data_IF_137281246963
#
_entry.id   IF_137281246963
#
_cell.length_a   1.000
_cell.length_b   1.000
_cell.length_c   1.000
_cell.angle_alpha   90.00
_cell.angle_beta   90.00
_cell.angle_gamma   90.00
#
_symmetry.space_group_name_H-M   'P 1'
#
loop_
_entity.id
_entity.type
_entity.pdbx_description
1 polymer ?
#
# COMPACT_ATOMS: atom_id res chain seq x y z
N UNK A 1 14.65 -2.89 -55.23
CA UNK A 1 14.81 -3.98 -55.49
C UNK A 1 13.78 -5.33 -54.88
N UNK A 2 13.30 -5.54 -55.94
CA UNK A 2 12.10 -6.77 -55.39
C UNK A 2 12.84 -8.10 -55.01
N UNK A 3 12.20 -8.93 -54.09
CA UNK A 3 12.10 -10.22 -53.55
C UNK A 3 10.49 -10.82 -52.90
N UNK A 4 9.73 -11.32 -53.54
CA UNK A 4 9.23 -12.43 -53.76
C UNK A 4 8.88 -13.44 -52.37
N UNK A 5 7.94 -13.71 -51.89
CA UNK A 5 7.16 -14.40 -51.28
C UNK A 5 7.18 -15.98 -52.17
N UNK A 6 7.23 -16.98 -50.54
CA UNK A 6 7.37 -18.54 -51.31
C UNK A 6 6.34 -18.61 -50.09
N UNK A 7 5.39 -18.85 -50.63
CA UNK A 7 3.77 -19.49 -49.78
C UNK A 7 4.08 -21.72 -50.01
N UNK A 8 3.91 -21.97 -48.88
CA UNK A 8 3.81 -23.86 -48.57
C UNK A 8 2.84 -24.09 -48.22
N UNK A 9 1.72 -24.84 -49.08
CA UNK A 9 0.61 -25.37 -48.56
C UNK A 9 1.37 -27.09 -48.44
N UNK A 10 1.02 -27.62 -47.40
CA UNK A 10 0.64 -28.95 -47.77
C UNK A 10 -0.48 -29.50 -46.79
N UNK A 11 -1.20 -30.52 -47.57
CA UNK A 11 -2.22 -31.10 -47.74
C UNK A 11 -2.41 -32.31 -46.41
N UNK A 12 -4.02 -32.16 -46.10
CA UNK A 12 -4.28 -33.12 -44.60
C UNK A 12 -4.02 -34.51 -45.06
N UNK A 13 -4.64 -35.35 -43.83
CA UNK A 13 -4.83 -36.88 -44.01
C UNK A 13 -5.71 -37.05 -43.06
N UNK A 14 -6.92 -37.92 -43.46
CA UNK A 14 -8.36 -38.32 -43.50
C UNK A 14 -8.06 -39.59 -42.84
N UNK A 15 -8.26 -39.64 -41.24
CA UNK A 15 -8.47 -41.62 -41.18
C UNK A 15 -10.07 -41.85 -40.22
N UNK A 16 -10.86 -42.25 -41.68
CA UNK A 16 -12.23 -42.85 -40.59
C UNK A 16 -11.78 -43.93 -40.70
N UNK A 17 -12.45 -44.84 -39.54
CA UNK A 17 -12.73 -46.41 -39.20
C UNK A 17 -13.83 -46.38 -38.22
N UNK A 18 -15.04 -46.69 -38.46
CA UNK A 18 -15.66 -47.95 -38.15
C UNK A 18 -16.05 -48.86 -37.17
N UNK A 19 -17.22 -48.81 -36.47
CA UNK A 19 -17.85 -49.72 -35.73
C UNK A 19 -17.37 -50.88 -35.71
N UNK A 20 -17.92 -51.67 -34.22
CA UNK A 20 -18.76 -52.81 -34.02
C UNK A 20 -19.35 -52.94 -32.45
N UNK A 21 -20.55 -53.03 -32.80
CA UNK A 21 -20.95 -52.76 -31.59
C UNK A 21 -21.97 -54.54 -31.37
N UNK A 22 -21.77 -54.46 -29.48
CA UNK A 22 -22.33 -55.92 -29.34
C UNK A 22 -23.42 -55.61 -28.26
N UNK A 23 -24.74 -56.07 -27.87
CA UNK A 23 -25.63 -55.53 -26.85
C UNK A 23 -25.40 -56.82 -25.91
N UNK A 24 -25.26 -56.67 -24.43
CA UNK A 24 -26.15 -57.61 -23.92
C UNK A 24 -26.29 -56.91 -22.14
N UNK A 25 -27.61 -57.28 -21.78
CA UNK A 25 -28.02 -57.47 -20.53
C UNK A 25 -28.06 -56.53 -19.11
N UNK A 26 -29.27 -56.43 -19.02
CA UNK A 26 -29.91 -55.59 -17.79
C UNK A 26 -29.25 -56.59 -16.40
N UNK A 27 -28.91 -55.33 -15.61
CA UNK A 27 -29.81 -55.94 -14.30
C UNK A 27 -29.96 -54.69 -12.91
N UNK A 28 -30.74 -54.55 -12.70
CA UNK A 28 -30.62 -53.40 -11.68
C UNK A 28 -30.18 -53.54 -10.17
N UNK A 29 -29.02 -52.99 -9.76
CA UNK A 29 -28.80 -52.89 -8.42
C UNK A 29 -28.93 -51.49 -7.76
N UNK A 30 -29.78 -51.03 -7.03
CA UNK A 30 -29.81 -49.60 -6.65
C UNK A 30 -28.72 -49.57 -5.39
N UNK A 31 -27.69 -48.68 -6.19
CA UNK A 31 -26.46 -48.53 -4.57
C UNK A 31 -26.30 -46.96 -4.38
N UNK A 32 -26.96 -46.72 -3.12
CA UNK A 32 -26.93 -45.15 -3.11
C UNK A 32 -25.60 -44.52 -2.87
N UNK A 33 -25.57 -43.82 -3.89
CA UNK A 33 -24.46 -42.81 -4.09
C UNK A 33 -24.28 -41.59 -2.85
N UNK A 34 -22.97 -41.95 -2.31
CA UNK A 34 -22.79 -41.05 -1.01
C UNK A 34 -22.43 -39.69 -1.73
N UNK A 35 -23.61 -38.92 -0.82
CA UNK A 35 -23.88 -37.62 -1.42
C UNK A 35 -22.10 -36.85 -0.89
N UNK A 36 -21.23 -36.69 -1.65
CA UNK A 36 -20.29 -36.21 -1.11
C UNK A 36 -20.70 -34.62 -1.32
N UNK A 37 -20.97 -34.11 0.03
CA UNK A 37 -21.10 -32.83 0.06
C UNK A 37 -19.35 -32.26 0.03
N UNK A 38 -18.76 -31.96 -1.16
CA UNK A 38 -17.73 -30.61 -1.01
C UNK A 38 -17.90 -29.75 -0.94
N UNK A 39 -17.67 -29.42 1.01
CA UNK A 39 -17.50 -28.22 1.32
C UNK A 39 -16.08 -27.77 0.66
N UNK A 40 -16.38 -27.26 -0.62
CA UNK A 40 -15.20 -26.73 -0.78
C UNK A 40 -14.63 -25.15 0.29
N UNK A 41 -13.50 -25.86 0.92
CA UNK A 41 -13.15 -24.97 1.66
C UNK A 41 -12.11 -24.13 1.13
N UNK A 42 -12.82 -22.47 0.68
CA UNK A 42 -12.51 -21.41 0.17
C UNK A 42 -11.27 -21.28 1.14
N UNK A 43 -9.87 -22.03 0.99
CA UNK A 43 -8.92 -20.90 1.64
C UNK A 43 -8.81 -19.53 0.99
N UNK A 44 -9.23 -17.96 2.26
CA UNK A 44 -8.87 -17.20 1.66
C UNK A 44 -7.38 -16.58 1.44
N UNK A 45 -7.53 -16.22 0.12
CA UNK A 45 -5.59 -15.79 -0.03
C UNK A 45 -5.51 -15.29 1.00
N UNK A 46 -4.22 -15.44 1.56
CA UNK A 46 -3.42 -14.33 2.37
C UNK A 46 -2.90 -13.08 1.28
N UNK A 47 -2.94 -11.56 2.02
CA UNK A 47 -2.25 -10.50 1.26
C UNK A 47 -0.55 -10.94 1.73
N UNK A 48 0.24 -9.82 0.69
CA UNK A 48 1.39 -9.58 1.11
C UNK A 48 2.03 -8.74 1.99
N UNK A 49 2.48 -9.30 2.99
CA UNK A 49 3.17 -9.01 4.29
C UNK A 49 4.23 -8.24 3.83
N UNK A 50 4.62 -6.91 4.79
CA UNK A 50 6.19 -7.15 5.24
C UNK A 50 6.46 -7.02 6.49
N UNK A 51 7.32 -7.50 7.35
CA UNK A 51 7.54 -7.58 8.66
C UNK A 51 9.39 -7.03 8.36
N UNK A 52 9.62 -6.00 9.64
CA UNK A 52 11.00 -6.30 9.97
C UNK A 52 11.24 -7.17 10.39
N UNK A 53 12.34 -7.65 10.23
CA UNK A 53 13.21 -9.47 10.88
C UNK A 53 14.44 -9.01 11.52
N UNK A 54 14.80 -7.57 11.61
CA UNK A 54 16.18 -7.29 12.64
C UNK A 54 16.81 -6.42 11.99
N UNK A 55 18.30 -5.91 12.32
CA UNK A 55 18.88 -4.54 11.93
C UNK A 55 19.81 -5.35 10.50
N UNK A 56 20.76 -4.81 9.97
CA UNK A 56 21.25 -5.36 8.82
C UNK A 56 21.17 -5.56 7.45
N UNK A 57 19.84 -5.69 6.68
CA UNK A 57 19.16 -6.28 5.35
C UNK A 57 17.99 -5.21 5.45
N UNK A 58 17.67 -3.99 5.74
CA UNK A 58 15.98 -3.54 5.90
C UNK A 58 16.35 -2.94 4.02
N UNK A 59 17.06 -2.46 3.85
CA UNK A 59 16.88 -2.18 2.24
C UNK A 59 16.44 -3.50 1.25
N UNK A 60 17.17 -4.42 1.42
CA UNK A 60 17.06 -5.55 0.83
C UNK A 60 15.93 -6.14 0.97
N UNK A 61 15.28 -6.46 2.56
CA UNK A 61 13.78 -7.06 2.80
C UNK A 61 13.21 -5.75 1.88
N UNK A 62 13.18 -4.59 2.59
CA UNK A 62 11.81 -4.10 1.59
C UNK A 62 12.00 -4.53 -0.07
N UNK A 63 13.52 -4.22 -0.68
CA UNK A 63 13.21 -4.42 -2.28
C UNK A 63 12.94 -5.98 -2.25
N UNK A 64 12.97 -7.02 -1.40
CA UNK A 64 12.60 -8.60 -1.90
C UNK A 64 10.76 -8.42 -1.72
N UNK A 65 10.47 -7.91 -0.77
CA UNK A 65 8.68 -7.59 -0.29
C UNK A 65 7.85 -7.18 -1.89
N UNK A 66 8.84 -6.27 -1.50
CA UNK A 66 8.07 -4.45 -2.60
C UNK A 66 8.22 -4.42 -4.01
N UNK A 67 9.25 -5.53 -4.42
CA UNK A 67 10.47 -5.39 -5.68
C UNK A 67 10.62 -3.87 -6.81
N UNK A 68 12.08 -4.15 -6.99
CA UNK A 68 12.60 -3.37 -7.26
C UNK A 68 13.39 -1.93 -6.70
N UNK A 69 13.94 -1.23 -6.42
CA UNK A 69 14.00 0.08 -5.24
C UNK A 69 13.11 0.39 -4.73
N UNK A 70 12.51 0.06 -3.67
CA UNK A 70 11.25 0.22 -3.78
C UNK A 70 10.86 1.47 -2.33
N UNK A 71 12.69 2.08 -1.88
CA UNK A 71 12.39 2.67 -0.89
C UNK A 71 12.81 4.80 -2.20
N UNK A 72 12.53 5.60 -1.39
CA UNK A 72 13.02 6.97 -1.63
C UNK A 72 13.76 7.54 -0.36
N UNK A 73 14.79 7.78 -0.43
CA UNK A 73 15.60 8.34 1.10
C UNK A 73 16.37 9.38 0.27
N UNK A 74 16.73 9.97 1.32
CA UNK A 74 17.74 11.44 1.23
C UNK A 74 19.66 10.65 1.84
N UNK A 75 19.70 9.59 1.18
CA UNK A 75 21.17 8.77 1.58
C UNK A 75 22.41 9.16 0.63
N UNK A 76 22.08 9.31 -0.34
CA UNK A 76 22.76 10.05 -1.35
C UNK A 76 24.03 11.38 -1.28
N UNK A 77 23.93 12.01 0.63
CA UNK A 77 25.06 13.14 1.00
C UNK A 77 25.13 12.32 2.23
N UNK A 78 24.71 10.95 3.19
CA UNK A 78 24.82 10.81 3.93
C UNK A 78 25.78 9.70 4.28
N UNK A 79 26.11 9.19 5.35
CA UNK A 79 27.05 7.83 6.02
C UNK A 79 25.91 7.02 6.28
N UNK A 80 24.83 7.40 6.42
CA UNK A 80 23.87 6.34 7.42
C UNK A 80 22.36 6.15 6.60
N UNK A 81 22.03 4.87 6.91
CA UNK A 81 20.61 4.43 6.43
C UNK A 81 19.52 5.41 7.01
N UNK A 82 18.62 5.78 6.43
CA UNK A 82 17.33 6.59 6.51
C UNK A 82 16.36 5.15 7.26
N UNK A 83 16.11 4.27 6.68
CA UNK A 83 15.33 3.42 7.06
C UNK A 83 16.39 1.89 7.66
N UNK A 84 15.61 1.91 9.17
CA UNK A 84 16.62 1.35 9.63
C UNK A 84 15.52 0.24 10.22
N UNK A 85 16.26 -0.81 11.48
CA UNK A 85 15.23 -1.95 12.06
C UNK A 85 15.60 -1.65 13.58
N UNK A 86 14.78 -1.89 14.13
CA UNK A 86 14.91 -1.71 15.69
C UNK A 86 14.27 -3.04 16.53
N UNK A 87 14.07 -3.32 17.54
CA UNK A 87 13.61 -4.18 18.72
C UNK A 87 12.83 -2.84 19.48
N UNK A 88 11.45 -3.22 18.88
CA UNK A 88 10.65 -2.08 20.19
C UNK A 88 9.31 -3.20 20.51
N UNK A 89 9.66 -2.59 22.26
CA UNK A 89 9.06 -3.70 23.50
C UNK A 89 7.81 -3.57 23.39
N UNK A 90 6.98 -2.46 23.12
CA UNK A 90 5.86 -2.29 23.06
C UNK A 90 5.13 -3.48 22.09
N UNK A 91 5.37 -3.89 21.24
CA UNK A 91 4.72 -4.53 20.35
C UNK A 91 5.36 -6.10 20.41
N UNK A 92 6.65 -6.07 20.93
CA UNK A 92 7.71 -7.10 21.59
C UNK A 92 7.56 -7.74 20.04
N UNK A 93 8.93 -6.79 18.76
CA UNK A 93 8.59 -7.68 17.25
C UNK A 93 9.65 -6.44 17.05
N UNK A 94 10.69 -6.78 15.91
CA UNK A 94 11.33 -5.83 15.27
C UNK A 94 9.82 -4.55 14.76
N UNK A 95 10.99 -3.69 14.23
CA UNK A 95 9.84 -2.55 13.78
C UNK A 95 10.83 -1.78 12.78
N UNK A 96 10.49 -0.92 11.69
CA UNK A 96 11.52 -0.06 10.74
C UNK A 96 11.24 1.40 11.81
N UNK A 97 11.76 1.72 11.28
CA UNK A 97 12.68 2.89 11.88
C UNK A 97 12.59 4.10 10.24
N UNK A 98 11.99 5.13 10.53
CA UNK A 98 12.47 6.36 9.19
C UNK A 98 12.82 7.43 9.76
N UNK A 99 14.35 7.54 9.63
CA UNK A 99 14.53 8.92 10.17
C UNK A 99 14.39 9.86 9.25
N UNK A 100 14.00 11.38 9.49
CA UNK A 100 14.09 12.69 9.38
C UNK A 100 14.67 14.10 9.68
N UNK A 101 16.04 14.04 9.39
CA UNK A 101 16.94 14.84 10.03
C UNK A 101 16.41 16.44 9.15
N UNK A 102 16.59 17.93 10.44
CA UNK A 102 15.99 18.67 9.43
C UNK A 102 17.14 19.47 9.11
N UNK A 103 18.42 19.38 9.23
CA UNK A 103 19.58 19.80 8.23
C UNK A 103 20.06 18.15 7.49
N UNK A 104 20.22 18.77 6.37
CA UNK A 104 20.95 17.83 5.63
C UNK A 104 19.94 17.01 4.61
N UNK A 105 19.31 16.67 5.28
CA UNK A 105 17.82 15.84 4.24
C UNK A 105 17.24 16.54 3.49
N UNK A 106 16.93 15.81 2.12
CA UNK A 106 16.26 16.46 1.64
C UNK A 106 14.88 15.68 0.65
N UNK A 107 14.70 15.57 -0.41
CA UNK A 107 13.83 14.59 -1.58
C UNK A 107 15.25 14.23 -2.47
N UNK A 108 15.34 13.09 -1.75
CA UNK A 108 16.09 12.33 -2.83
C UNK A 108 17.62 12.88 -3.62
N UNK A 109 17.84 13.82 -2.59
CA UNK A 109 19.13 15.07 -2.97
C UNK A 109 18.61 15.75 -4.27
N UNK A 110 17.35 15.88 -4.90
CA UNK A 110 16.91 16.42 -5.92
C UNK A 110 16.02 18.12 -5.41
N UNK A 111 15.29 17.85 -4.15
CA UNK A 111 14.66 18.89 -3.64
C UNK A 111 15.33 19.59 -2.56
N UNK A 112 15.55 20.33 -2.21
CA UNK A 112 15.55 20.68 -0.97
C UNK A 112 14.59 21.75 0.40
N UNK A 113 13.50 22.04 -0.48
CA UNK A 113 12.52 22.64 0.24
C UNK A 113 11.68 21.61 0.79
N UNK A 114 11.91 20.44 1.20
CA UNK A 114 11.38 19.35 1.56
C UNK A 114 11.79 18.35 1.80
N UNK A 115 11.41 17.13 2.70
CA UNK A 115 12.46 15.89 3.05
C UNK A 115 11.48 14.82 2.79
N UNK A 116 12.34 13.40 2.44
CA UNK A 116 11.72 12.50 2.31
C UNK A 116 12.39 11.25 2.42
N UNK A 117 11.59 10.28 3.73
CA UNK A 117 12.09 9.20 3.62
C UNK A 117 10.81 8.30 3.67
N UNK A 118 10.38 7.07 2.70
CA UNK A 118 9.15 6.51 2.45
C UNK A 118 9.46 5.27 1.99
N UNK A 119 8.89 4.55 2.00
CA UNK A 119 8.74 3.35 1.17
C UNK A 119 7.61 3.29 0.51
N UNK A 120 7.87 2.35 -1.18
CA UNK A 120 6.46 2.86 -1.89
C UNK A 120 6.27 1.31 -2.55
N UNK A 121 5.24 0.60 -3.16
CA UNK A 121 5.05 0.18 -4.38
C UNK A 121 4.95 1.23 -5.84
N UNK A 122 5.45 0.17 -6.45
CA UNK A 122 5.97 0.86 -7.97
C UNK A 122 5.59 -0.23 -9.62
N UNK A 123 5.81 0.40 -10.67
CA UNK A 123 6.20 -0.67 -11.60
C UNK A 123 6.87 -1.73 -11.93
N UNK A 124 7.83 -1.62 -10.97
CA UNK A 124 8.41 -3.00 -10.94
C UNK A 124 7.73 -3.68 -9.57
N UNK A 125 6.80 -3.50 -8.98
CA UNK A 125 6.16 -4.53 -8.30
C UNK A 125 5.10 -5.63 -8.67
N UNK A 126 5.68 -6.61 -7.94
CA UNK A 126 4.25 -7.23 -8.38
C UNK A 126 2.62 -6.71 -8.31
N UNK A 127 2.29 -7.32 -9.62
CA UNK A 127 1.05 -6.90 -9.82
C UNK A 127 -0.25 -6.65 -8.59
N UNK A 128 -0.65 -7.96 -7.65
CA UNK A 128 -1.26 -7.36 -6.33
C UNK A 128 -0.63 -6.68 -5.34
N UNK A 129 1.00 -5.89 -5.86
CA UNK A 129 1.04 -4.84 -4.95
C UNK A 129 0.79 -3.54 -5.39
N UNK A 130 -0.24 -3.44 -6.68
CA UNK A 130 -0.61 -2.35 -7.46
C UNK A 130 -2.33 -2.13 -7.51
N UNK A 131 -3.22 -1.93 -7.72
CA UNK A 131 -4.34 -1.58 -7.92
C UNK A 131 -4.09 -1.17 -9.35
N UNK A 132 -5.64 -1.57 -9.75
CA UNK A 132 -5.80 -1.49 -11.60
C UNK A 132 -7.44 -0.56 -11.39
N UNK A 133 -8.41 -0.07 -12.35
CA UNK A 133 -9.19 0.44 -12.58
C UNK A 133 -10.20 -0.48 -11.59
N UNK A 134 -11.06 -0.20 -10.75
CA UNK A 134 -12.38 -1.37 -10.46
C UNK A 134 -11.85 -2.36 -9.49
N UNK A 135 -10.67 -2.48 -9.34
CA UNK A 135 -9.95 -3.42 -7.96
C UNK A 135 -10.00 -2.54 -6.62
N UNK A 136 -10.47 -3.75 -5.67
CA UNK A 136 -10.61 -3.14 -4.48
C UNK A 136 -9.22 -3.84 -3.73
N UNK A 137 -8.71 -2.79 -2.68
CA UNK A 137 -6.99 -3.08 -2.05
C UNK A 137 -7.52 -2.65 -0.65
N UNK A 138 -6.93 -3.93 0.28
CA UNK A 138 -7.16 -3.56 2.07
C UNK A 138 -5.36 -3.15 1.86
N UNK A 139 -5.28 -2.39 2.78
CA UNK A 139 -4.11 -2.03 3.81
C UNK A 139 -4.29 -1.64 5.02
N UNK A 140 -3.14 -2.70 5.52
CA UNK A 140 -3.42 -2.78 7.10
C UNK A 140 -1.71 -2.37 7.48
N UNK A 141 -1.62 -1.69 8.46
CA UNK A 141 -0.38 -1.51 9.21
C UNK A 141 -0.13 -0.94 10.18
N UNK A 142 0.89 -0.82 11.17
CA UNK A 142 1.04 0.07 12.37
C UNK A 142 2.11 0.66 12.39
N UNK A 143 1.50 2.02 12.97
CA UNK A 143 2.82 3.48 13.33
C UNK A 143 2.46 3.87 14.05
N UNK A 144 4.00 4.18 14.65
CA UNK A 144 4.33 5.19 16.19
C UNK A 144 5.02 6.28 15.31
N UNK A 145 4.41 7.73 15.98
CA UNK A 145 5.43 8.92 16.29
C UNK A 145 5.70 8.93 17.41
N UNK A 146 6.87 9.78 17.85
CA UNK A 146 7.41 10.36 18.42
C UNK A 146 5.87 11.12 20.00
N UNK A 147 6.40 11.22 21.22
CA UNK A 147 5.80 11.78 21.84
C UNK A 147 5.57 13.36 22.29
N UNK A 148 7.06 13.53 21.88
CA UNK A 148 6.74 14.89 21.57
C UNK A 148 7.09 15.44 19.75
N UNK A 149 6.34 14.66 18.73
CA UNK A 149 6.20 14.37 17.46
C UNK A 149 5.99 16.49 16.92
N UNK A 150 6.68 17.00 16.30
CA UNK A 150 6.40 18.24 15.59
C UNK A 150 5.99 18.33 13.95
N UNK A 151 4.89 18.38 13.62
CA UNK A 151 4.18 18.25 12.05
C UNK A 151 4.91 19.66 11.45
N UNK A 152 5.00 19.76 9.66
CA UNK A 152 5.17 20.92 9.08
C UNK A 152 3.96 21.33 9.21
N UNK A 153 3.90 22.74 9.35
CA UNK A 153 2.95 23.58 9.12
C UNK A 153 2.39 23.48 7.61
N UNK A 154 3.00 23.20 7.07
CA UNK A 154 2.68 23.25 5.24
C UNK A 154 2.02 21.66 5.03
N UNK A 155 2.70 20.42 5.21
CA UNK A 155 2.55 19.17 5.25
C UNK A 155 3.72 18.21 5.34
N UNK A 156 3.31 16.85 6.22
CA UNK A 156 3.56 16.02 7.16
C UNK A 156 3.34 14.69 6.36
N UNK A 157 3.15 14.17 5.59
CA UNK A 157 2.61 12.74 5.18
C UNK A 157 2.98 11.51 5.63
N UNK A 158 2.37 10.81 6.17
CA UNK A 158 2.85 8.98 6.73
C UNK A 158 2.65 8.32 5.90
N UNK A 159 1.31 9.07 5.72
CA UNK A 159 0.74 8.03 4.35
C UNK A 159 0.29 8.27 2.95
N UNK A 160 0.45 7.72 1.71
CA UNK A 160 0.33 8.32 0.60
C UNK A 160 -0.70 6.92 -0.35
N UNK A 161 -1.99 7.59 -0.85
CA UNK A 161 -1.92 6.93 -2.18
C UNK A 161 -1.91 7.69 -3.16
N UNK A 162 -1.48 7.21 -4.29
CA UNK A 162 -0.82 7.90 -5.30
C UNK A 162 -1.18 7.08 -7.03
N UNK A 163 -1.57 7.88 -7.89
CA UNK A 163 -1.41 7.11 -9.46
C UNK A 163 0.26 6.80 -9.42
N UNK A 164 0.45 5.83 -10.35
CA UNK A 164 1.47 5.12 -10.20
C UNK A 164 2.47 5.70 -11.51
N UNK A 165 1.74 7.06 -12.48
CA UNK A 165 1.80 6.61 -13.75
C UNK A 165 0.45 7.57 -13.96
N UNK A 166 0.83 8.31 -15.47
CA UNK A 166 0.14 9.64 -16.07
C UNK A 166 -0.15 10.85 -14.85
N UNK A 167 -0.96 11.39 -14.29
CA UNK A 167 -1.37 12.25 -13.90
C UNK A 167 -1.14 11.96 -12.65
N UNK A 168 0.79 11.58 -11.90
CA UNK A 168 1.05 11.35 -10.51
C UNK A 168 1.37 12.40 -9.84
N UNK A 169 1.29 13.79 -10.36
CA UNK A 169 1.86 14.72 -9.86
C UNK A 169 1.46 14.72 -7.95
N UNK A 170 0.04 14.81 -7.96
CA UNK A 170 -0.97 14.81 -6.47
C UNK A 170 -1.12 13.75 -6.18
N UNK A 171 -1.04 13.39 -4.65
CA UNK A 171 -1.24 12.08 -3.56
C UNK A 171 -2.90 12.45 -4.43
N UNK A 172 -3.69 10.52 -3.98
CA UNK A 172 -4.97 11.06 -4.29
C UNK A 172 -5.94 10.87 -2.71
N UNK A 173 -5.27 10.35 -2.10
CA UNK A 173 -5.03 10.05 -0.62
C UNK A 173 -3.83 10.64 0.79
N UNK A 174 -3.82 10.93 1.29
CA UNK A 174 -2.67 10.83 2.63
C UNK A 174 -3.54 11.27 3.80
N UNK A 175 -2.57 10.95 4.66
CA UNK A 175 -2.83 10.63 6.30
C UNK A 175 -1.51 11.88 6.61
N UNK A 176 -2.00 13.01 7.11
CA UNK A 176 -0.94 14.00 7.24
C UNK A 176 -0.94 14.73 8.76
N UNK A 177 -0.13 14.43 9.74
CA UNK A 177 -0.19 15.34 10.45
C UNK A 177 0.16 16.54 10.02
N UNK A 178 -0.56 17.82 10.92
CA UNK A 178 -0.02 19.27 10.57
C UNK A 178 -0.14 19.89 11.85
N UNK A 179 1.06 20.82 11.96
CA UNK A 179 1.20 21.28 13.21
C UNK A 179 -0.04 22.58 13.33
N UNK A 180 -0.63 23.03 14.27
CA UNK A 180 -0.89 23.85 15.14
C UNK A 180 -0.88 24.40 15.95
N UNK A 181 -0.97 25.94 15.97
CA UNK A 181 0.10 26.97 16.56
C UNK A 181 -1.22 26.23 18.17
N UNK A 182 0.08 27.07 19.58
CA UNK A 182 -0.98 26.87 20.98
C UNK A 182 -1.64 25.23 20.98
N UNK A 183 -0.91 24.24 20.48
CA UNK A 183 -1.11 22.58 20.84
C UNK A 183 -2.32 22.51 19.92
N UNK A 184 -2.80 22.83 19.16
CA UNK A 184 -3.85 22.68 17.77
C UNK A 184 -3.41 21.49 17.14
N UNK A 185 -2.13 20.69 16.62
CA UNK A 185 -1.78 20.20 16.01
C UNK A 185 -3.15 19.40 15.52
N UNK A 186 -3.02 18.69 14.83
CA UNK A 186 -4.15 17.89 13.37
C UNK A 186 -3.35 16.28 12.98
N UNK A 187 -4.55 15.65 13.30
CA UNK A 187 -4.45 14.15 12.11
C UNK A 187 -5.35 14.83 11.16
N UNK A 188 -5.17 14.67 9.29
CA UNK A 188 -5.96 15.11 8.57
C UNK A 188 -5.89 13.87 7.44
N UNK A 189 -6.70 13.40 7.11
CA UNK A 189 -7.03 12.57 6.11
C UNK A 189 -7.38 13.67 4.97
N UNK A 190 -6.36 13.65 3.94
CA UNK A 190 -6.97 14.65 2.56
C UNK A 190 -6.81 13.72 1.65
N UNK A 191 -8.08 14.44 0.56
CA UNK A 191 -8.71 13.82 -0.39
C UNK A 191 -8.34 14.88 -1.74
N UNK A 192 -7.60 14.25 -2.80
CA UNK A 192 -7.23 15.26 -3.95
C UNK A 192 -7.97 14.37 -5.15
N UNK A 193 -9.13 15.16 -5.36
CA UNK A 193 -9.70 14.49 -6.13
C UNK A 193 -9.11 14.75 -8.19
N UNK A 194 -9.55 14.09 -9.33
CA UNK A 194 -8.93 13.82 -10.72
C UNK A 194 -8.63 15.81 -11.04
N UNK A 195 -9.68 16.54 -10.97
CA UNK A 195 -9.84 18.26 -10.94
C UNK A 195 -8.48 18.66 -10.27
N UNK A 196 -7.85 18.02 -9.20
CA UNK A 196 -6.59 18.43 -8.05
C UNK A 196 -7.75 19.56 -7.11
N UNK A 197 -8.93 18.99 -6.40
CA UNK A 197 -9.19 20.20 -5.86
C UNK A 197 -8.93 19.10 -4.11
N UNK A 198 -8.52 19.79 -3.60
CA UNK A 198 -8.16 19.44 -2.09
C UNK A 198 -9.45 19.07 -0.94
N UNK A 199 -9.61 18.14 -0.23
CA UNK A 199 -10.87 18.22 0.54
C UNK A 199 -9.68 17.51 1.85
N UNK A 200 -10.31 18.30 2.91
CA UNK A 200 -10.10 17.74 4.47
C UNK A 200 -11.26 16.98 4.81
N UNK A 201 -11.42 15.54 4.28
CA UNK A 201 -12.45 14.53 4.24
C UNK A 201 -13.08 14.19 6.19
N UNK A 202 -11.60 14.25 7.03
CA UNK A 202 -11.16 13.83 8.10
C UNK A 202 -10.38 14.57 8.83
N UNK A 203 -10.53 15.61 9.51
CA UNK A 203 -9.90 16.06 10.96
C UNK A 203 -9.75 15.71 12.35
N UNK A 204 -8.66 15.45 12.95
CA UNK A 204 -8.96 15.01 14.48
C UNK A 204 -8.01 15.27 14.99
N UNK A 205 -7.51 15.27 16.80
CA UNK A 205 -6.78 15.86 17.16
C UNK A 205 -5.21 15.45 16.73
N UNK A 206 -4.25 15.46 17.10
CA UNK A 206 -3.20 14.59 16.75
C UNK A 206 -2.34 14.14 18.35
N UNK A 207 -3.05 14.77 19.19
CA UNK A 207 -2.45 14.59 20.31
C UNK A 207 -2.20 13.29 21.16
N UNK A 208 -3.23 12.66 20.80
CA UNK A 208 -3.95 10.64 21.21
C UNK A 208 -2.86 10.44 20.22
N UNK A 209 -2.33 10.26 19.23
CA UNK A 209 -1.48 9.58 18.42
C UNK A 209 -0.28 9.53 18.28
N UNK A 210 0.18 10.46 19.31
CA UNK A 210 1.84 10.79 19.81
C UNK A 210 2.33 9.85 21.21
N UNK A 211 3.04 9.19 21.21
CA UNK A 211 3.77 8.49 21.78
C UNK A 211 3.19 6.71 22.17
N UNK A 212 2.00 7.18 20.88
CA UNK A 212 1.12 5.78 20.56
C UNK A 212 1.84 4.61 19.56
N UNK A 213 1.57 3.46 19.59
CA UNK A 213 1.02 2.59 18.64
C UNK A 213 -0.32 2.49 18.30
N UNK A 214 -0.50 2.71 16.57
CA UNK A 214 -1.99 3.08 16.16
C UNK A 214 -2.01 1.91 14.89
N UNK A 215 -3.08 1.09 15.03
CA UNK A 215 -3.10 0.34 13.73
C UNK A 215 -4.29 0.80 12.74
N UNK A 216 -3.30 0.98 11.59
CA UNK A 216 -4.52 1.74 10.77
C UNK A 216 -5.15 0.68 9.51
N UNK A 217 -6.31 0.38 9.17
CA UNK A 217 -7.08 -0.46 8.34
C UNK A 217 -7.95 0.33 6.93
N UNK A 218 -7.44 0.76 5.87
CA UNK A 218 -7.49 1.15 4.91
C UNK A 218 -8.56 0.17 3.89
N UNK A 219 -9.41 0.48 3.21
CA UNK A 219 -9.95 -0.46 2.37
C UNK A 219 -10.30 0.75 0.70
N UNK A 220 -9.73 0.49 -0.05
CA UNK A 220 -10.41 1.12 -1.43
C UNK A 220 -10.66 0.33 -2.56
N UNK A 221 -11.78 0.95 -2.91
CA UNK A 221 -11.83 0.52 -4.59
C UNK A 221 -12.01 1.62 -5.05
N UNK A 222 -10.62 1.23 -5.94
CA UNK A 222 -10.37 2.48 -7.13
C UNK A 222 -11.15 2.73 -8.01
N UNK A 223 -11.31 3.79 -8.93
CA UNK A 223 -12.10 4.55 -9.49
C UNK A 223 -12.50 5.90 -9.63
N UNK A 224 -13.37 6.56 -10.61
CA UNK A 224 -13.78 7.73 -10.93
C UNK A 224 -14.70 7.66 -9.94
N UNK A 225 -15.67 6.83 -8.81
CA UNK A 225 -16.48 6.76 -8.44
C UNK A 225 -16.33 5.50 -7.50
N UNK A 226 -14.78 5.70 -6.94
CA UNK A 226 -14.82 4.56 -5.81
C UNK A 226 -15.43 4.47 -4.63
N UNK A 227 -14.99 3.44 -3.75
CA UNK A 227 -15.70 3.36 -2.16
C UNK A 227 -13.96 3.66 -1.60
N UNK A 228 -14.11 4.12 -0.56
CA UNK A 228 -13.38 4.05 0.78
C UNK A 228 -13.59 4.34 1.64
N UNK A 229 -12.89 3.25 2.60
CA UNK A 229 -13.24 3.28 4.03
C UNK A 229 -11.48 3.15 5.02
N UNK A 230 -11.55 3.90 6.32
CA UNK A 230 -10.28 4.22 7.05
C UNK A 230 -10.75 4.20 8.38
N UNK A 231 -9.94 3.08 9.25
CA UNK A 231 -10.40 2.94 10.60
C UNK A 231 -8.73 3.26 10.96
N UNK A 232 -8.43 4.03 12.39
CA UNK A 232 -7.27 4.38 12.66
C UNK A 232 -7.40 3.90 14.58
N UNK A 233 -6.73 3.12 15.28
CA UNK A 233 -7.54 2.45 16.52
C UNK A 233 -5.92 2.39 17.29
N UNK A 234 -5.98 2.63 18.41
CA UNK A 234 -4.54 2.27 19.32
C UNK A 234 -4.62 1.20 19.63
N UNK A 235 -3.45 0.56 19.14
CA UNK A 235 -3.21 -0.74 19.45
C UNK A 235 -3.13 -1.25 21.15
N UNK A 236 -3.59 -0.35 22.01
CA UNK A 236 -3.16 -0.34 23.59
C UNK A 236 -4.21 -1.17 24.07
N UNK A 237 -5.65 -0.33 23.71
CA UNK A 237 -6.42 -0.81 24.06
C UNK A 237 -7.83 -0.37 23.22
N UNK A 238 -7.62 -0.59 21.72
CA UNK A 238 -8.87 -0.48 20.95
C UNK A 238 -9.50 0.86 20.57
N UNK A 239 -9.39 2.04 21.38
CA UNK A 239 -9.80 3.00 21.40
C UNK A 239 -9.84 3.53 19.82
N UNK A 240 -10.78 3.53 18.89
CA UNK A 240 -10.92 4.64 17.75
C UNK A 240 -10.20 5.85 17.70
N UNK A 241 -9.60 6.06 17.01
CA UNK A 241 -9.04 7.57 17.19
C UNK A 241 -9.02 8.19 15.89
N UNK A 242 -9.12 7.78 14.74
CA UNK A 242 -10.38 8.13 13.56
C UNK A 242 -10.82 7.14 13.01
N UNK A 243 -11.74 7.52 12.12
CA UNK A 243 -12.55 6.79 11.33
C UNK A 243 -13.08 7.64 10.29
N UNK A 244 -13.46 7.10 8.67
CA UNK A 244 -14.16 7.71 7.63
C UNK A 244 -14.53 6.87 6.86
N UNK A 245 -15.20 6.91 6.08
CA UNK A 245 -15.54 6.00 4.82
C UNK A 245 -16.82 7.10 3.97
N UNK A 246 -16.63 6.90 2.62
CA UNK A 246 -17.57 7.47 1.67
C UNK A 246 -17.82 6.36 0.67
N UNK A 247 -18.64 5.75 -0.02
CA UNK A 247 -19.29 5.24 -0.89
C UNK A 247 -19.32 5.75 -2.39
N UNK A 248 -18.52 6.67 -3.08
CA UNK A 248 -18.70 7.50 -4.24
C UNK A 248 -17.83 8.71 -3.86
N UNK A 249 -16.31 8.50 -4.34
CA UNK A 249 -15.02 9.45 -4.24
C UNK A 249 -14.20 8.75 -5.04
N UNK A 250 -13.67 10.24 -5.79
CA UNK A 250 -13.02 9.88 -7.07
C UNK A 250 -11.81 9.64 -6.47
N UNK A 251 -11.15 8.41 -6.97
CA UNK A 251 -9.91 7.70 -6.20
C UNK A 251 -9.30 7.19 -7.73
N UNK A 252 -8.92 7.63 -8.59
CA UNK A 252 -8.75 7.48 -10.07
C UNK A 252 -8.29 8.97 -10.77
N UNK A 253 -6.94 8.58 -11.02
CA UNK A 253 -6.04 9.82 -12.48
C UNK A 253 -6.50 9.54 -13.87
N UNK A 254 -6.75 10.87 -14.43
CA UNK A 254 -6.23 10.34 -15.98
C UNK A 254 -4.90 9.76 -16.67
N UNK A 255 -5.11 8.73 -17.04
CA UNK A 255 -3.84 8.13 -17.25
C UNK A 255 -3.24 7.14 -16.97
N UNK A 256 -3.64 7.02 -16.52
CA UNK A 256 -3.05 6.30 -14.86
C UNK A 256 -3.34 4.85 -14.89
N UNK A 257 -2.07 3.60 -15.44
CA UNK A 257 -2.69 2.50 -15.52
C UNK A 257 -3.03 1.68 -14.16
N UNK A 258 -2.00 2.41 -12.89
CA UNK A 258 -2.50 1.52 -11.60
C UNK A 258 -1.96 2.93 -10.62
N UNK A 259 -2.40 2.65 -9.12
CA UNK A 259 -2.20 3.29 -8.14
C UNK A 259 -1.58 2.26 -7.34
N UNK A 260 -0.87 3.04 -6.12
CA UNK A 260 -0.27 2.86 -5.54
C UNK A 260 -0.02 3.46 -3.83
N UNK A 261 0.54 2.76 -2.65
CA UNK A 261 0.75 3.05 -1.70
C UNK A 261 1.97 3.30 -1.89
N UNK A 262 2.46 4.48 -0.83
CA UNK A 262 3.89 4.64 -0.07
C UNK A 262 3.38 5.19 1.47
N UNK A 263 4.39 4.68 2.11
CA UNK A 263 4.44 4.82 3.86
C UNK A 263 5.89 5.51 4.22
N UNK A 264 6.14 6.26 5.58
CA UNK A 264 7.33 7.07 5.68
C UNK A 264 6.92 8.49 6.29
N UNK A 265 7.90 9.18 6.39
CA UNK A 265 8.04 10.72 6.35
C UNK A 265 7.78 11.35 5.38
N UNK A 266 7.04 12.11 4.79
CA UNK A 266 7.68 13.26 3.56
C UNK A 266 6.72 14.98 4.24
N UNK A 267 7.97 15.43 4.26
CA UNK A 267 7.47 16.49 5.16
C UNK A 267 8.05 18.42 4.43
N UNK A 268 7.35 18.85 4.27
CA UNK A 268 8.11 20.55 4.03
C UNK A 268 8.75 21.11 4.62
N UNK A 269 10.10 21.51 4.52
CA UNK A 269 11.29 22.31 4.85
C UNK A 269 10.90 24.09 5.25
N UNK A 270 9.57 24.11 4.22
CA UNK A 270 9.37 25.76 3.94
C UNK A 270 9.53 26.74 5.41
N UNK A 271 8.99 25.67 6.47
CA UNK A 271 9.34 26.81 8.30
C UNK A 271 10.18 25.46 8.77
N UNK A 272 11.40 25.47 8.63
CA UNK A 272 12.30 24.40 9.61
C UNK A 272 12.59 24.72 10.58
N UNK A 273 12.95 25.78 11.07
CA UNK A 273 13.06 26.25 12.40
C UNK A 273 12.04 25.89 13.38
N UNK A 274 10.76 25.46 12.58
CA UNK A 274 9.45 24.57 13.78
C UNK A 274 9.84 23.31 13.70
N UNK A 275 10.73 22.64 13.14
CA UNK A 275 10.76 21.23 13.10
C UNK A 275 12.02 20.48 13.78
N UNK A 276 11.59 20.00 13.97
CA UNK A 276 13.18 18.81 14.89
C UNK A 276 13.36 17.50 13.89
N UNK A 277 14.85 16.59 14.07
CA UNK A 277 14.48 15.14 14.03
C UNK A 277 13.32 14.95 14.37
N UNK A 278 12.85 13.49 13.76
CA UNK A 278 12.66 13.01 14.01
C UNK A 278 12.34 11.09 13.17
N UNK A 279 11.80 10.29 14.23
CA UNK A 279 11.48 9.20 13.77
C UNK A 279 9.95 8.53 13.85
N UNK A 280 9.83 8.05 12.38
CA UNK A 280 8.74 7.24 12.23
C UNK A 280 9.08 5.61 12.80
N UNK A 281 7.96 5.45 13.34
CA UNK A 281 7.65 3.76 13.29
C UNK A 281 6.94 2.77 12.73
N UNK A 282 7.00 2.27 11.99
CA UNK A 282 6.25 1.53 11.22
C UNK A 282 6.11 0.03 11.58
N UNK A 283 5.06 -0.89 11.30
CA UNK A 283 5.18 -2.50 11.46
C UNK A 283 4.03 -3.57 11.10
N UNK A 284 3.86 -4.64 10.50
CA UNK A 284 3.28 -5.07 10.26
C UNK A 284 2.55 -4.71 9.12
N UNK A 285 3.03 -4.47 8.21
CA UNK A 285 2.66 -4.23 6.62
C UNK A 285 1.86 -4.89 5.76
N UNK A 286 0.68 -4.53 5.37
CA UNK A 286 0.19 -6.02 4.70
C UNK A 286 -0.77 -5.26 3.74
N UNK A 287 -0.49 -5.92 1.97
CA UNK A 287 -1.23 -5.53 1.27
C UNK A 287 -2.37 -6.62 0.41
N UNK A 288 -3.69 -6.49 0.66
CA UNK A 288 -4.55 -7.80 0.57
C UNK A 288 -5.46 -6.88 -0.59
N UNK A 289 -5.23 -7.83 -2.04
CA UNK A 289 -5.99 -7.52 -3.11
C UNK A 289 -7.74 -7.99 -3.22
N UNK A 290 -8.79 -7.58 -3.32
CA UNK A 290 -9.73 -8.46 -3.67
C UNK A 290 -10.41 -9.03 -2.61
N UNK A 291 -9.92 -10.53 -2.47
CA UNK A 291 -10.96 -10.88 -1.30
C UNK A 291 -9.82 -11.94 -0.06
N UNK A 292 -8.63 -11.36 -0.54
CA UNK A 292 -7.39 -11.61 0.26
C UNK A 292 -7.37 -10.52 1.68
N UNK A 293 -6.87 -11.55 2.85
CA UNK A 293 -6.98 -10.96 3.79
C UNK A 293 -5.54 -10.80 4.90
N UNK A 294 -5.77 -9.65 5.16
CA UNK A 294 -4.48 -9.15 6.14
C UNK A 294 -4.40 -9.96 7.45
N UNK A 295 -3.14 -10.50 7.79
CA UNK A 295 -3.20 -11.80 9.27
C UNK A 295 -3.49 -10.51 10.46
#
# INVERSE_FOLDING_TARGET
MKVKYLSLLLTGLIFSSCKSGLQDSENPESLLSPNKTNSDISVLAVGVTLNADGPGNTYSLLNSVLGGTAYEVPDCGHAQDHISEVFDSGLNTNVFVFSAHVELDDDRCEATDRQRTEIKTYGPSSANLKATNGETITYRWKFKIDAGFQASSSFTHLHQIKAGDGDAGSPLITITPRYGANNTDKMELIHINSSGTTTKVKTVNLAPFKGNWVEVVETIKFGSSGTYSITINKVSDGTNLMSYSNSNMDLWRTGTTFCRPKWGIYRSLNNSSQLRDEEVRFANFCIAEGNATCP
#
